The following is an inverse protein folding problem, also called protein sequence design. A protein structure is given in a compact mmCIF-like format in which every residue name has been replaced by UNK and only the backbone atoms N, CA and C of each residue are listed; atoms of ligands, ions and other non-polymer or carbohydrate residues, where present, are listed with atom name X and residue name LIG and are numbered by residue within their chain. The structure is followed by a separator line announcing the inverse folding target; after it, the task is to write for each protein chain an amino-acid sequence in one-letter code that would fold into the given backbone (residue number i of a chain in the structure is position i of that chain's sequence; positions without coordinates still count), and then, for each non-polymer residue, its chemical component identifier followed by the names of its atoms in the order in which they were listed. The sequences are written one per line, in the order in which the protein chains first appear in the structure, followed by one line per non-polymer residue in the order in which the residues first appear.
data_IF_627383388519
#
_entry.id   IF_627383388519
#
_cell.length_a   1.000
_cell.length_b   1.000
_cell.length_c   1.000
_cell.angle_alpha   90.00
_cell.angle_beta   90.00
_cell.angle_gamma   90.00
#
_symmetry.space_group_name_H-M   'P 1'
#
loop_
_entity.id
_entity.type
_entity.pdbx_description
1 polymer ?
#
# COMPACT_ATOMS: atom_id res chain seq x y z
N UNK A 1 -33.01 -14.81 4.30
CA UNK A 1 -31.67 -15.64 4.51
C UNK A 1 -30.71 -15.00 4.26
N UNK A 2 -29.73 -14.35 4.58
CA UNK A 2 -29.04 -13.59 3.68
C UNK A 2 -27.65 -14.91 3.54
N UNK A 3 -27.22 -15.53 2.22
CA UNK A 3 -26.17 -16.43 2.20
C UNK A 3 -24.83 -15.93 2.10
N UNK A 4 -24.31 -16.95 3.36
CA UNK A 4 -22.88 -16.49 3.25
C UNK A 4 -22.12 -16.47 2.35
N UNK A 5 -21.56 -15.58 1.77
CA UNK A 5 -20.29 -15.36 0.89
C UNK A 5 -19.37 -15.65 1.12
N UNK A 6 -18.73 -16.71 0.05
CA UNK A 6 -17.43 -17.29 0.94
C UNK A 6 -16.43 -16.09 1.02
N UNK A 7 -15.62 -16.23 2.39
CA UNK A 7 -14.40 -15.41 2.43
C UNK A 7 -13.42 -16.36 1.72
N UNK A 8 -12.54 -15.92 0.80
CA UNK A 8 -10.92 -16.65 0.94
C UNK A 8 -10.58 -16.76 1.98
N UNK A 9 -10.21 -18.08 1.93
CA UNK A 9 -9.79 -18.24 3.79
C UNK A 9 -7.70 -17.51 3.57
N UNK A 10 -7.66 -16.84 4.51
CA UNK A 10 -7.07 -15.41 5.22
C UNK A 10 -5.99 -16.28 5.92
N UNK A 11 -5.05 -17.19 5.10
CA UNK A 11 -4.03 -17.77 5.76
C UNK A 11 -2.79 -17.82 5.50
N UNK A 12 -2.59 -16.53 4.70
CA UNK A 12 -0.71 -16.42 4.21
C UNK A 12 -0.41 -15.24 4.92
N UNK A 13 0.21 -15.00 5.94
CA UNK A 13 0.64 -13.47 6.78
C UNK A 13 -0.72 -12.83 7.73
N UNK A 14 -1.16 -13.39 8.41
CA UNK A 14 -1.50 -12.82 9.93
C UNK A 14 0.10 -12.12 10.60
N UNK A 15 0.19 -11.17 11.11
CA UNK A 15 1.10 -10.26 11.76
C UNK A 15 1.07 -11.19 12.75
N UNK A 16 1.67 -11.30 13.91
CA UNK A 16 2.01 -11.89 15.46
C UNK A 16 0.98 -10.95 16.23
N UNK A 17 0.02 -10.61 16.24
CA UNK A 17 -1.15 -10.06 16.90
C UNK A 17 -2.12 -11.61 17.59
N UNK A 18 -1.77 -12.35 18.18
CA UNK A 18 -2.37 -13.19 19.22
C UNK A 18 -2.37 -12.52 20.25
N UNK A 19 -3.23 -10.98 20.04
CA UNK A 19 -4.28 -10.63 21.20
C UNK A 19 -5.22 -10.79 21.32
N UNK A 20 -6.11 -11.77 22.17
CA UNK A 20 -7.00 -11.93 22.36
C UNK A 20 -8.12 -10.46 22.74
N UNK A 21 -8.54 -10.63 21.06
CA UNK A 21 -9.52 -9.47 20.84
C UNK A 21 -9.38 -8.31 19.57
N UNK A 22 -8.38 -8.81 19.05
CA UNK A 22 -8.03 -7.90 17.94
C UNK A 22 -9.31 -8.49 16.79
N UNK A 23 -9.14 -7.97 16.19
CA UNK A 23 -9.88 -8.09 14.34
C UNK A 23 -9.45 -7.53 13.36
N UNK A 24 -8.96 -7.80 12.15
CA UNK A 24 -9.03 -7.06 11.32
C UNK A 24 -10.16 -7.10 10.16
N UNK A 25 -10.37 -5.52 10.02
CA UNK A 25 -11.49 -5.37 9.45
C UNK A 25 -11.66 -4.35 8.00
N UNK A 26 -12.05 -4.83 6.65
CA UNK A 26 -11.86 -3.48 5.72
C UNK A 26 -12.14 -1.97 5.80
N UNK A 27 -11.52 -1.30 5.11
CA UNK A 27 -11.92 0.47 5.10
C UNK A 27 -11.19 0.63 3.73
N UNK A 28 -12.49 1.10 3.48
CA UNK A 28 -12.30 2.03 2.04
C UNK A 28 -12.10 3.39 2.10
N UNK A 29 -11.20 3.72 1.60
CA UNK A 29 -11.07 5.41 1.45
C UNK A 29 -11.04 5.98 -0.04
N UNK A 30 -11.44 6.84 -0.46
CA UNK A 30 -11.57 7.65 -1.23
C UNK A 30 -11.17 9.07 -1.27
N UNK A 31 -9.45 9.54 -2.07
CA UNK A 31 -9.27 10.87 -1.81
C UNK A 31 -9.73 11.06 -3.32
N UNK A 32 -10.04 12.32 -2.40
CA UNK A 32 -10.56 13.46 -4.21
C UNK A 32 -9.24 14.78 -4.70
N UNK A 33 -8.96 15.29 -5.42
CA UNK A 33 -7.96 15.75 -5.88
C UNK A 33 -7.99 16.78 -6.91
N UNK A 34 -7.57 17.67 -6.32
CA UNK A 34 -7.29 18.91 -8.34
C UNK A 34 -6.09 18.89 -8.91
N UNK A 35 -5.77 18.68 -9.97
CA UNK A 35 -4.95 18.73 -11.02
C UNK A 35 -4.64 19.25 -12.09
N UNK A 36 -3.08 19.61 -12.27
CA UNK A 36 -3.23 20.78 -13.74
C UNK A 36 -2.07 20.25 -14.10
N UNK A 37 -1.64 20.48 -15.90
CA UNK A 37 -0.80 19.35 -16.00
C UNK A 37 0.11 18.59 -15.70
N UNK A 38 -0.54 17.41 -14.95
CA UNK A 38 -0.07 16.26 -14.35
C UNK A 38 0.95 16.97 -12.97
N UNK A 39 0.37 17.73 -12.34
CA UNK A 39 0.48 18.09 -10.89
C UNK A 39 -0.34 18.51 -9.99
N UNK A 40 -0.26 17.79 -8.74
CA UNK A 40 -1.47 17.71 -7.75
C UNK A 40 -1.44 19.40 -7.47
N UNK A 41 -2.87 19.79 -7.43
CA UNK A 41 -2.85 21.40 -7.18
C UNK A 41 -3.39 21.22 -5.79
N UNK A 42 -4.55 20.42 -5.54
CA UNK A 42 -4.90 20.66 -3.95
C UNK A 42 -5.98 19.42 -4.00
N UNK A 43 -5.51 18.82 -2.76
CA UNK A 43 -6.88 17.91 -1.92
C UNK A 43 -7.88 18.79 -1.72
N UNK A 44 -8.77 17.76 -2.08
CA UNK A 44 -10.33 18.42 -1.69
C UNK A 44 -11.14 17.89 -0.80
N UNK A 45 -10.94 16.53 -1.00
CA UNK A 45 -11.62 15.52 0.44
C UNK A 45 -11.17 14.43 0.46
N UNK A 46 -11.57 14.05 2.09
CA UNK A 46 -11.30 12.34 2.13
C UNK A 46 -12.36 11.53 2.75
N UNK A 47 -12.77 10.70 1.79
CA UNK A 47 -13.93 10.44 2.42
C UNK A 47 -13.53 8.52 2.65
N UNK A 48 -13.71 8.20 4.11
CA UNK A 48 -13.08 7.24 4.71
C UNK A 48 -14.60 6.13 5.39
N UNK A 49 -14.91 4.80 5.33
CA UNK A 49 -15.31 4.32 5.81
C UNK A 49 -15.36 2.93 5.75
N UNK A 50 -16.08 1.99 6.62
CA UNK A 50 -16.11 0.45 6.62
C UNK A 50 -16.94 -0.13 5.17
N UNK A 51 -16.51 -0.40 4.51
CA UNK A 51 -16.72 -1.19 3.39
C UNK A 51 -17.09 -0.06 2.47
N UNK A 52 -17.46 -0.38 0.74
CA UNK A 52 -17.52 0.30 -0.40
C UNK A 52 -18.79 1.20 -0.83
N UNK A 53 -19.27 1.28 0.39
CA UNK A 53 -20.61 2.30 0.70
C UNK A 53 -20.20 4.30 0.39
N UNK A 54 -19.55 4.35 0.54
CA UNK A 54 -18.19 5.33 0.26
C UNK A 54 -18.07 6.07 -0.72
N UNK A 55 -18.17 5.02 -1.54
CA UNK A 55 -18.07 5.49 -2.95
C UNK A 55 -18.32 6.59 -3.88
N UNK A 56 -19.76 6.23 -4.35
CA UNK A 56 -20.94 6.35 -4.42
C UNK A 56 -21.32 8.07 -3.96
N UNK A 57 -21.21 8.16 -3.05
CA UNK A 57 -21.29 9.83 -2.49
C UNK A 57 -19.88 10.51 -2.57
N UNK A 58 -18.93 9.68 -2.53
CA UNK A 58 -17.66 10.82 -3.11
C UNK A 58 -17.24 11.01 -4.44
N UNK A 59 -17.98 10.50 -5.01
CA UNK A 59 -18.03 10.66 -6.69
C UNK A 59 -19.14 11.57 -7.17
N UNK A 60 -20.15 11.47 -6.40
CA UNK A 60 -21.01 12.47 -6.83
C UNK A 60 -20.90 13.85 -5.77
N UNK A 61 -19.87 14.05 -4.97
CA UNK A 61 -19.31 15.33 -4.58
C UNK A 61 -18.04 15.59 -5.69
N UNK A 62 -17.41 14.76 -5.89
CA UNK A 62 -16.33 15.01 -6.99
C UNK A 62 -17.35 15.67 -8.32
N UNK A 63 -18.42 15.03 -8.79
CA UNK A 63 -19.11 15.53 -9.65
C UNK A 63 -19.80 17.14 -9.70
N UNK A 64 -20.20 16.94 -8.54
CA UNK A 64 -21.04 18.50 -8.25
C UNK A 64 -19.98 19.50 -8.27
N UNK A 65 -18.43 19.39 -7.79
CA UNK A 65 -17.35 20.04 -7.94
C UNK A 65 -17.02 20.43 -9.34
N UNK A 66 -16.80 19.31 -9.70
CA UNK A 66 -16.92 19.90 -11.60
C UNK A 66 -17.66 20.47 -12.04
N UNK A 67 -18.70 20.58 -11.94
CA UNK A 67 -20.22 21.61 -12.19
C UNK A 67 -20.24 22.78 -11.62
N UNK A 68 -19.92 22.97 -10.83
CA UNK A 68 -19.47 24.41 -9.76
C UNK A 68 -18.40 25.03 -10.61
N UNK A 69 -17.26 24.07 -10.61
CA UNK A 69 -15.91 24.75 -11.31
C UNK A 69 -15.79 25.28 -12.59
N UNK A 70 -17.09 24.37 -13.74
CA UNK A 70 -16.76 24.52 -15.21
C UNK A 70 -15.78 23.64 -15.32
N UNK A 71 -15.55 22.15 -15.15
CA UNK A 71 -14.27 21.26 -15.26
C UNK A 71 -15.08 20.29 -16.09
N UNK A 72 -15.20 20.79 -17.50
CA UNK A 72 -15.13 19.81 -18.84
C UNK A 72 -13.97 18.85 -18.94
N UNK A 73 -14.30 18.32 -19.77
CA UNK A 73 -13.45 16.83 -20.04
C UNK A 73 -12.44 18.10 -21.14
N UNK A 74 -12.65 18.82 -21.43
CA UNK A 74 -11.70 19.79 -22.87
C UNK A 74 -10.57 20.56 -21.78
N UNK A 75 -11.11 20.98 -20.56
CA UNK A 75 -10.31 21.57 -19.32
C UNK A 75 -8.89 20.75 -19.36
N UNK A 76 -8.15 21.99 -18.98
CA UNK A 76 -6.37 21.80 -18.45
C UNK A 76 -6.50 21.54 -17.10
N UNK A 77 -7.39 21.94 -16.06
CA UNK A 77 -7.67 21.61 -14.59
C UNK A 77 -8.41 20.02 -15.26
N UNK A 78 -8.27 19.33 -14.05
CA UNK A 78 -8.61 17.53 -14.00
C UNK A 78 -8.64 17.81 -12.77
N UNK A 79 -9.91 16.40 -12.06
CA UNK A 79 -10.27 16.05 -10.63
C UNK A 79 -10.22 14.78 -10.91
N UNK A 80 -9.46 14.22 -9.93
CA UNK A 80 -9.04 12.62 -9.61
C UNK A 80 -9.81 12.43 -8.25
N UNK A 81 -10.39 10.82 -8.81
CA UNK A 81 -10.74 10.19 -7.56
C UNK A 81 -9.94 8.66 -7.56
N UNK A 82 -9.39 8.24 -6.00
CA UNK A 82 -8.28 7.52 -5.53
C UNK A 82 -8.96 7.00 -5.17
N UNK A 83 -9.03 5.51 -5.26
CA UNK A 83 -9.12 4.38 -3.70
C UNK A 83 -7.97 3.72 -3.31
N UNK A 84 -8.09 4.11 -2.28
CA UNK A 84 -7.44 2.85 -1.41
C UNK A 84 -8.40 1.87 -0.51
N UNK A 85 -8.04 0.59 -0.74
CA UNK A 85 -8.58 -0.21 -0.02
C UNK A 85 -7.46 -0.82 1.57
N UNK A 86 -8.53 -0.92 2.60
CA UNK A 86 -7.36 -1.25 3.67
C UNK A 86 -7.63 -1.92 4.56
N UNK A 87 -7.23 -3.02 5.38
CA UNK A 87 -7.22 -3.75 6.52
C UNK A 87 -6.74 -3.31 7.69
N UNK A 88 -7.57 -2.93 8.80
CA UNK A 88 -7.19 -2.09 9.85
C UNK A 88 -7.81 -2.83 11.05
N UNK A 89 -6.49 -3.18 11.97
CA UNK A 89 -6.58 -3.66 13.33
C UNK A 89 -7.56 -2.93 14.27
N UNK A 90 -8.66 -3.30 14.81
CA UNK A 90 -9.71 -2.68 15.31
C UNK A 90 -9.69 -3.94 17.25
N UNK A 91 -10.04 -3.46 18.05
CA UNK A 91 -10.66 -3.53 19.50
C UNK A 91 -11.69 -3.72 19.29
N UNK A 92 -12.56 -4.49 19.79
CA UNK A 92 -13.61 -4.64 20.34
C UNK A 92 -13.87 -4.47 22.02
N UNK A 93 -14.72 -3.31 22.44
CA UNK A 93 -14.89 -3.28 23.71
C UNK A 93 -16.13 -4.19 24.26
N UNK A 94 -15.43 -4.95 25.25
CA UNK A 94 -16.71 -5.76 25.84
C UNK A 94 -17.49 -5.03 26.80
N UNK A 95 -18.18 -3.57 27.14
CA UNK A 95 -18.71 -3.25 27.86
C UNK A 95 -20.25 -2.72 26.88
N UNK A 96 -19.82 -2.36 25.70
CA UNK A 96 -21.04 -1.62 25.04
C UNK A 96 -20.29 -2.07 23.83
N UNK A 97 -19.41 -2.77 23.23
CA UNK A 97 -19.58 -3.53 21.95
C UNK A 97 -18.79 -3.22 20.76
N UNK A 98 -18.40 -2.04 21.12
CA UNK A 98 -17.97 -1.02 19.81
C UNK A 98 -16.86 -1.61 19.75
N UNK A 99 -17.03 -0.82 18.83
CA UNK A 99 -15.47 -1.68 17.88
C UNK A 99 -14.53 0.35 18.18
N UNK A 100 -13.10 0.36 18.30
CA UNK A 100 -12.47 1.08 18.65
C UNK A 100 -10.97 0.61 17.78
N UNK A 101 -10.17 1.88 17.16
CA UNK A 101 -8.78 1.47 16.60
C UNK A 101 -7.73 1.04 17.66
N UNK A 102 -7.53 -0.08 17.43
CA UNK A 102 -5.67 -0.33 18.29
C UNK A 102 -4.87 0.98 18.53
N UNK A 103 -4.67 1.27 19.63
CA UNK A 103 -3.67 2.18 20.04
C UNK A 103 -2.13 1.67 19.40
N UNK A 104 -1.54 2.95 18.77
CA UNK A 104 -0.52 2.71 17.46
C UNK A 104 0.81 2.13 18.95
N UNK A 105 0.99 0.92 18.28
CA UNK A 105 2.41 -0.04 18.86
C UNK A 105 3.42 0.00 17.52
N UNK A 106 4.65 0.83 17.68
CA UNK A 106 5.80 0.90 17.13
C UNK A 106 6.23 0.01 16.21
N UNK A 107 5.87 -1.27 16.97
CA UNK A 107 6.53 -2.94 16.98
C UNK A 107 5.13 -3.48 16.13
N UNK A 108 3.98 -3.54 16.38
CA UNK A 108 2.81 -3.62 15.36
C UNK A 108 2.43 -3.13 14.56
N UNK A 109 2.05 -3.58 13.15
CA UNK A 109 0.88 -3.32 12.41
C UNK A 109 -0.19 -3.00 12.55
N UNK A 110 -0.68 -1.89 12.48
CA UNK A 110 -2.30 -1.39 12.55
C UNK A 110 -3.17 -1.07 11.28
N UNK A 111 -2.95 -1.01 10.52
CA UNK A 111 -3.45 -0.74 9.08
C UNK A 111 -2.59 -1.31 7.48
N UNK A 112 -2.79 -2.03 6.94
CA UNK A 112 -2.35 -2.82 6.19
C UNK A 112 -3.00 -2.30 5.06
N UNK A 113 -1.98 -1.66 3.57
CA UNK A 113 -2.81 -1.39 2.30
C UNK A 113 -3.33 -2.63 1.30
N UNK A 114 -3.84 -2.49 1.01
CA UNK A 114 -4.67 -4.03 -0.04
C UNK A 114 -4.41 -3.34 -1.29
N UNK A 115 -4.98 -2.58 -1.20
CA UNK A 115 -4.93 -2.11 -3.01
C UNK A 115 -4.69 -0.46 -3.49
N UNK A 116 -4.20 0.46 -4.32
CA UNK A 116 -4.56 1.99 -4.51
C UNK A 116 -4.51 2.61 -6.02
N UNK A 117 -6.00 2.29 -6.13
CA UNK A 117 -6.00 2.79 -7.85
C UNK A 117 -6.56 4.25 -7.81
N UNK A 118 -6.23 4.66 -9.28
CA UNK A 118 -7.83 5.96 -9.44
C UNK A 118 -8.98 4.93 -10.23
N UNK A 119 -9.85 5.67 -9.67
CA UNK A 119 -11.49 4.81 -10.32
C UNK A 119 -12.04 6.01 -10.88
N UNK A 120 -11.80 7.28 -10.73
CA UNK A 120 -12.60 8.13 -11.77
C UNK A 120 -11.58 9.39 -12.01
N UNK A 121 -11.94 9.96 -13.23
CA UNK A 121 -11.40 10.82 -13.27
C UNK A 121 -12.61 11.98 -14.36
N UNK A 122 -12.07 13.57 -14.15
CA UNK A 122 -12.87 14.56 -14.81
C UNK A 122 -13.24 14.77 -16.47
N UNK A 123 -12.16 13.37 -16.91
CA UNK A 123 -11.56 13.40 -18.06
C UNK A 123 -12.09 12.19 -18.85
N UNK A 124 -12.20 11.29 -18.49
CA UNK A 124 -12.33 9.66 -18.21
C UNK A 124 -13.59 8.56 -18.37
N UNK A 125 -14.31 9.83 -16.71
CA UNK A 125 -15.15 9.25 -16.16
C UNK A 125 -14.86 8.24 -15.59
N UNK A 126 -15.53 7.32 -15.18
CA UNK A 126 -15.55 6.03 -14.49
C UNK A 126 -14.12 4.95 -14.87
N UNK A 127 -13.23 4.67 -14.22
CA UNK A 127 -11.89 4.03 -15.00
C UNK A 127 -12.50 2.43 -14.48
N UNK A 128 -11.79 1.73 -15.32
CA UNK A 128 -12.19 0.23 -15.24
C UNK A 128 -11.47 -0.18 -14.38
N UNK A 129 -12.33 -1.51 -13.62
CA UNK A 129 -12.21 -2.49 -12.70
C UNK A 129 -10.55 -2.81 -12.54
N UNK A 130 -9.66 -3.04 -11.88
CA UNK A 130 -8.78 -3.36 -11.52
C UNK A 130 -8.65 -5.14 -12.54
N UNK A 131 -9.25 -5.84 -12.23
CA UNK A 131 -9.80 -7.02 -12.94
C UNK A 131 -8.86 -6.78 -14.78
N UNK A 132 -9.26 -5.59 -15.29
CA UNK A 132 -9.06 -5.69 -16.01
C UNK A 132 -7.59 -4.80 -16.67
N UNK A 133 -6.84 -4.27 -15.86
CA UNK A 133 -5.70 -3.69 -15.38
C UNK A 133 -4.33 -4.92 -16.06
N UNK A 134 -3.24 -4.57 -16.38
CA UNK A 134 -2.06 -5.41 -16.77
C UNK A 134 -1.29 -5.49 -15.33
N UNK A 135 -1.35 -7.24 -14.83
CA UNK A 135 -0.49 -6.75 -13.42
C UNK A 135 0.87 -7.39 -14.03
N UNK A 136 1.40 -6.93 -12.65
CA UNK A 136 3.07 -7.45 -12.83
C UNK A 136 3.56 -7.53 -11.24
N UNK A 137 4.44 -8.88 -11.31
CA UNK A 137 4.71 -8.99 -9.83
C UNK A 137 6.26 -8.09 -9.88
N UNK A 138 6.53 -7.10 -9.01
CA UNK A 138 7.94 -6.29 -8.49
C UNK A 138 8.46 -7.11 -7.28
N UNK A 139 9.60 -7.14 -7.05
CA UNK A 139 10.10 -7.54 -5.90
C UNK A 139 11.29 -6.36 -5.58
N UNK A 140 11.30 -6.44 -3.99
CA UNK A 140 11.64 -5.80 -3.83
C UNK A 140 13.21 -5.85 -2.96
N UNK A 141 14.32 -4.79 -2.66
CA UNK A 141 15.54 -4.51 -2.18
C UNK A 141 15.38 -3.56 -1.25
N UNK A 142 15.31 -3.72 0.14
CA UNK A 142 15.64 -3.03 0.75
C UNK A 142 16.61 -3.06 2.45
N UNK A 143 17.83 -2.19 2.17
CA UNK A 143 18.63 -2.34 3.27
C UNK A 143 18.23 -1.70 4.34
N UNK A 144 18.29 -1.87 5.51
CA UNK A 144 18.38 -0.77 6.88
C UNK A 144 19.35 -1.34 7.90
N UNK A 145 19.70 -0.75 8.57
CA UNK A 145 20.70 -0.75 9.99
C UNK A 145 19.64 -1.13 10.75
N UNK A 146 20.24 -2.08 11.81
CA UNK A 146 19.25 -2.99 13.18
C UNK A 146 20.45 -2.56 14.62
N UNK A 147 19.93 -2.57 14.96
CA UNK A 147 20.43 -2.77 16.66
C UNK A 147 19.57 -4.29 16.93
N UNK A 148 20.37 -5.37 17.35
CA UNK A 148 19.84 -6.62 17.52
C UNK A 148 21.08 -7.35 18.51
N UNK A 149 20.68 -8.28 19.41
CA UNK A 149 20.93 -9.32 20.23
C UNK A 149 20.61 -10.66 19.53
N UNK A 150 20.35 -10.43 18.26
CA UNK A 150 20.02 -12.10 17.50
C UNK A 150 21.73 -12.51 16.73
N UNK A 151 21.57 -13.83 16.67
CA UNK A 151 22.81 -14.51 15.92
C UNK A 151 22.76 -13.80 14.74
N UNK A 152 23.59 -13.62 13.93
CA UNK A 152 23.60 -13.48 12.36
C UNK A 152 23.70 -14.29 11.20
N UNK A 153 23.20 -15.44 12.19
CA UNK A 153 23.17 -16.93 11.14
C UNK A 153 21.71 -17.37 11.55
N UNK A 154 20.82 -17.00 12.35
CA UNK A 154 19.58 -17.25 12.49
C UNK A 154 18.43 -16.42 11.78
N UNK A 155 17.92 -16.78 11.10
CA UNK A 155 16.40 -16.51 10.15
C UNK A 155 16.11 -15.48 11.10
N UNK A 156 15.85 -14.09 10.66
CA UNK A 156 15.24 -13.27 11.02
C UNK A 156 14.17 -12.62 10.57
N UNK A 157 13.58 -13.58 9.47
CA UNK A 157 12.24 -12.97 8.95
C UNK A 157 10.87 -12.90 9.79
N UNK A 158 11.05 -13.45 10.84
CA UNK A 158 9.92 -13.66 12.09
C UNK A 158 10.06 -12.46 12.84
N UNK A 159 11.06 -11.49 13.28
CA UNK A 159 11.53 -10.60 13.94
C UNK A 159 11.15 -8.99 12.90
N UNK A 160 10.82 -9.12 11.41
CA UNK A 160 10.05 -7.86 10.96
C UNK A 160 9.59 -8.21 10.14
N UNK A 161 8.17 -7.17 9.99
CA UNK A 161 6.83 -7.12 8.99
C UNK A 161 7.21 -5.88 8.21
N UNK A 162 7.01 -6.35 6.91
CA UNK A 162 7.29 -5.49 5.66
C UNK A 162 6.20 -4.73 5.57
N UNK A 163 5.87 -3.59 5.63
CA UNK A 163 4.42 -3.33 4.76
C UNK A 163 4.38 -2.08 3.91
N UNK A 164 3.74 -2.07 2.76
CA UNK A 164 3.47 -1.00 1.61
C UNK A 164 3.41 0.25 2.77
N UNK A 165 4.22 1.40 2.47
CA UNK A 165 3.27 2.65 2.73
C UNK A 165 2.56 2.99 1.14
N UNK A 166 1.70 4.21 2.18
CA UNK A 166 0.83 4.51 0.98
C UNK A 166 1.10 5.21 -0.33
N UNK A 167 0.76 4.80 -1.84
CA UNK A 167 1.56 5.13 -2.83
C UNK A 167 0.82 6.80 -2.73
N UNK A 168 1.88 7.78 -3.27
CA UNK A 168 1.65 9.12 -3.15
C UNK A 168 0.88 9.19 -4.76
N UNK A 169 -0.75 9.74 -4.42
CA UNK A 169 -1.51 10.03 -5.54
C UNK A 169 -0.80 10.26 -7.21
N UNK A 170 0.20 10.68 -7.23
CA UNK A 170 0.64 10.70 -8.21
C UNK A 170 1.23 9.48 -9.20
N UNK A 171 1.06 8.38 -8.75
CA UNK A 171 1.20 7.27 -8.91
C UNK A 171 0.01 6.34 -9.41
N UNK A 172 -1.41 6.83 -9.52
CA UNK A 172 -2.57 6.67 -9.49
C UNK A 172 -2.52 7.57 -10.96
N UNK A 173 -2.02 8.54 -11.29
CA UNK A 173 -1.85 9.26 -12.53
C UNK A 173 -1.20 9.00 -13.38
N UNK A 174 -0.01 7.93 -13.26
CA UNK A 174 0.88 6.99 -13.88
C UNK A 174 0.12 5.92 -14.18
N UNK A 175 -1.44 5.69 -14.12
CA UNK A 175 -1.77 4.80 -14.11
C UNK A 175 -1.21 2.95 -13.39
N UNK A 176 -0.21 3.90 -12.25
CA UNK A 176 0.36 2.93 -11.47
C UNK A 176 -0.80 2.07 -10.38
N UNK A 177 -1.42 1.27 -10.54
CA UNK A 177 -2.12 0.44 -9.60
C UNK A 177 -1.44 -0.57 -8.54
N UNK A 178 -1.34 -0.32 -7.42
CA UNK A 178 -1.76 -1.47 -6.21
C UNK A 178 -2.46 -2.26 -6.14
N UNK A 179 -2.53 -3.93 -6.53
CA UNK A 179 -3.17 -4.72 -6.92
C UNK A 179 -3.74 -5.27 -5.21
N UNK A 180 -2.31 -6.19 -5.15
CA UNK A 180 -2.49 -6.29 -4.00
C UNK A 180 -1.60 -5.71 -3.24
N UNK A 181 -1.57 -5.05 -1.78
CA UNK A 181 -0.31 -4.68 -1.02
C UNK A 181 -0.01 -5.63 0.35
N UNK A 182 -0.75 -6.92 0.20
CA UNK A 182 0.06 -8.13 1.27
C UNK A 182 1.78 -8.48 0.50
N UNK A 183 3.15 -8.24 0.99
CA UNK A 183 4.16 -8.32 0.81
C UNK A 183 3.99 -10.44 0.95
N UNK A 184 4.45 -10.95 -0.40
CA UNK A 184 4.70 -12.47 -0.33
C UNK A 184 6.13 -12.18 -0.51
N UNK A 185 6.99 -13.65 0.18
CA UNK A 185 8.17 -14.30 0.07
C UNK A 185 8.97 -12.88 0.88
N UNK A 186 8.68 -13.03 1.64
CA UNK A 186 9.70 -11.93 2.82
C UNK A 186 10.95 -12.70 3.10
N UNK A 187 12.09 -11.94 2.56
CA UNK A 187 13.42 -12.71 3.33
C UNK A 187 14.62 -11.04 4.34
N UNK A 188 14.70 -12.18 5.04
CA UNK A 188 15.38 -11.26 5.93
C UNK A 188 16.61 -12.30 6.19
N UNK A 189 18.00 -10.90 6.02
CA UNK A 189 19.58 -11.98 5.76
C UNK A 189 20.41 -10.41 6.15
N UNK A 190 20.92 -11.08 7.05
CA UNK A 190 22.00 -10.46 7.44
C UNK A 190 23.10 -10.13 6.81
N UNK A 191 23.56 -8.77 6.24
CA UNK A 191 24.58 -8.61 5.44
C UNK A 191 26.15 -7.94 6.08
N UNK A 192 25.77 -7.76 7.07
CA UNK A 192 27.24 -6.98 7.89
C UNK A 192 27.11 -6.41 8.99
N UNK A 193 27.92 -5.55 9.99
CA UNK A 193 28.06 -4.91 10.46
C UNK A 193 28.14 -3.20 9.98
N UNK A 194 27.75 -2.29 10.75
CA UNK A 194 28.46 -0.85 9.96
C UNK A 194 28.89 -0.32 11.38
N UNK A 195 28.66 0.97 11.16
CA UNK A 195 29.36 1.76 12.51
C UNK A 195 28.94 2.11 13.57
N UNK A 196 29.77 2.10 15.02
CA UNK A 196 28.60 2.03 15.95
C UNK A 196 28.01 1.27 16.79
N UNK A 197 28.37 0.03 15.53
CA UNK A 197 27.86 -1.21 16.93
C UNK A 197 26.46 -1.66 16.06
N UNK A 198 25.76 -1.01 14.82
CA UNK A 198 24.82 -1.92 14.11
C UNK A 198 25.20 -2.38 13.34
N UNK A 199 24.10 -3.32 12.89
CA UNK A 199 23.92 -4.40 12.20
C UNK A 199 23.26 -3.98 10.99
N UNK A 200 23.55 -4.47 9.41
CA UNK A 200 23.28 -4.14 8.01
C UNK A 200 22.39 -5.08 7.71
N UNK A 201 20.99 -5.42 7.38
CA UNK A 201 20.15 -6.46 6.98
C UNK A 201 19.92 -6.16 5.73
N UNK A 202 19.79 -6.76 5.08
CA UNK A 202 18.94 -6.76 3.58
C UNK A 202 17.56 -7.74 3.69
N UNK A 203 16.35 -6.81 3.60
CA UNK A 203 15.36 -7.32 3.19
C UNK A 203 14.27 -7.27 1.76
N UNK A 204 13.85 -8.08 1.53
CA UNK A 204 13.22 -8.72 -0.34
C UNK A 204 11.47 -9.07 0.16
N UNK A 205 11.33 -8.68 -0.71
CA UNK A 205 9.85 -9.54 -0.74
C UNK A 205 9.16 -9.32 -2.10
N UNK A 206 8.03 -9.62 -2.35
CA UNK A 206 7.35 -9.75 -3.98
C UNK A 206 5.79 -8.62 -3.42
N UNK A 207 5.51 -7.91 -4.35
CA UNK A 207 3.68 -7.24 -4.34
C UNK A 207 3.32 -6.98 -6.17
N UNK A 208 1.95 -7.30 -6.21
CA UNK A 208 1.79 -7.54 -7.11
C UNK A 208 1.23 -5.66 -7.80
N UNK A 209 1.69 -5.56 -8.72
CA UNK A 209 1.26 -4.09 -9.12
C UNK A 209 0.56 -4.26 -10.42
N UNK A 210 -0.48 -2.84 -11.07
CA UNK A 210 -1.13 -2.88 -12.13
C UNK A 210 -1.01 -2.08 -12.93
N UNK A 211 -0.67 -1.91 -14.47
CA UNK A 211 -0.69 -0.95 -15.22
C UNK A 211 -2.28 -0.24 -15.86
N UNK A 212 -2.45 0.72 -15.42
CA UNK A 212 -3.81 0.96 -16.36
C UNK A 212 -3.98 0.96 -17.75
N UNK A 213 -5.01 0.72 -18.56
CA UNK A 213 -5.27 0.06 -19.98
C UNK A 213 -5.08 1.37 -21.01
N UNK A 214 -4.71 3.00 -20.25
CA UNK A 214 -4.57 3.92 -20.74
C UNK A 214 -3.03 4.44 -20.81
N UNK A 215 -2.53 3.72 -19.75
CA UNK A 215 -1.00 3.85 -19.90
C UNK A 215 -0.19 3.80 -20.92
N UNK A 216 0.75 4.73 -21.60
CA UNK A 216 1.51 4.39 -22.96
C UNK A 216 2.80 3.63 -22.52
N UNK A 217 2.83 2.85 -21.18
CA UNK A 217 3.51 1.75 -20.60
C UNK A 217 3.70 0.95 -21.29
N UNK A 218 4.36 0.35 -22.38
CA UNK A 218 4.20 -0.81 -23.00
C UNK A 218 5.48 -1.65 -22.24
N UNK A 219 6.46 -1.38 -21.69
CA UNK A 219 8.00 -2.29 -21.51
C UNK A 219 7.80 -2.35 -20.36
N UNK A 220 8.49 -3.61 -19.47
CA UNK A 220 9.04 -3.85 -18.24
C UNK A 220 9.62 -2.48 -17.56
N UNK A 221 10.47 -2.03 -18.19
CA UNK A 221 11.54 -1.20 -17.94
C UNK A 221 10.65 -0.19 -17.94
N UNK A 222 9.78 0.64 -18.32
CA UNK A 222 9.03 1.61 -17.86
C UNK A 222 8.08 1.33 -16.38
N UNK A 223 7.99 0.16 -16.39
CA UNK A 223 6.86 -0.38 -15.20
C UNK A 223 7.38 -0.32 -14.11
N UNK A 224 9.04 -0.95 -13.99
CA UNK A 224 9.52 -0.72 -13.12
C UNK A 224 10.31 0.52 -12.76
N UNK A 225 10.68 1.57 -13.49
CA UNK A 225 10.61 2.77 -13.37
C UNK A 225 9.75 3.69 -12.76
N UNK A 226 8.36 3.11 -12.93
CA UNK A 226 7.36 3.89 -12.36
C UNK A 226 7.44 3.24 -10.57
N UNK A 227 7.41 1.86 -10.62
CA UNK A 227 7.32 1.41 -9.06
C UNK A 227 8.41 2.05 -8.68
N UNK A 228 9.15 2.15 -9.11
CA UNK A 228 11.03 2.65 -8.30
C UNK A 228 10.63 4.33 -7.67
N UNK A 229 9.69 4.84 -8.62
CA UNK A 229 9.34 6.08 -8.26
C UNK A 229 8.48 6.63 -7.20
N UNK A 230 7.38 5.58 -6.84
CA UNK A 230 6.12 5.83 -5.97
C UNK A 230 5.86 4.99 -5.26
N UNK A 231 6.34 3.82 -5.50
CA UNK A 231 6.69 3.09 -4.12
C UNK A 231 7.64 2.01 -3.48
N UNK A 232 7.11 2.48 -2.15
CA UNK A 232 8.30 2.33 -0.96
C UNK A 232 7.50 1.60 0.45
N UNK A 233 8.40 0.39 1.08
CA UNK A 233 7.95 -0.25 1.93
C UNK A 233 8.90 0.16 3.65
N UNK A 234 7.87 -0.13 4.25
CA UNK A 234 7.75 0.24 5.93
C UNK A 234 8.61 -0.79 6.25
N UNK A 235 9.13 -1.23 7.08
CA UNK A 235 9.76 -2.60 7.29
C UNK A 235 9.26 -1.60 9.26
N UNK A 236 8.90 -2.74 10.38
CA UNK A 236 8.31 -2.48 11.78
C UNK A 236 8.99 -4.13 12.36
N UNK A 237 10.02 -3.61 13.01
CA UNK A 237 10.24 -4.96 14.28
C UNK A 237 9.42 -5.59 14.83
N UNK A 238 9.09 -6.73 15.05
CA UNK A 238 7.64 -7.40 15.81
C UNK A 238 8.11 -7.50 17.22
N UNK A 239 9.33 -7.45 17.47
CA UNK A 239 10.07 -8.02 18.79
C UNK A 239 11.08 -6.88 19.14
N UNK A 240 11.69 -7.13 20.90
CA UNK A 240 12.70 -6.21 21.28
C UNK A 240 14.06 -7.07 21.01
N UNK A 241 14.00 -8.24 20.25
CA UNK A 241 15.25 -8.43 19.93
C UNK A 241 16.16 -7.19 18.72
N UNK A 242 15.20 -6.87 18.29
CA UNK A 242 15.62 -6.16 17.00
C UNK A 242 14.78 -4.75 16.89
N UNK A 243 15.41 -3.75 17.18
CA UNK A 243 15.15 -2.07 16.19
C UNK A 243 15.75 -1.73 15.32
N UNK A 244 14.97 -0.64 14.84
CA UNK A 244 15.65 0.09 13.41
C UNK A 244 16.73 1.32 14.23
N UNK A 245 17.70 0.99 13.59
CA UNK A 245 18.81 2.06 13.91
C UNK A 245 18.34 3.89 13.71
N UNK A 246 17.81 4.54 14.20
CA UNK A 246 17.52 6.13 13.90
C UNK A 246 18.77 6.82 13.94
N UNK A 247 19.95 6.44 14.68
CA UNK A 247 21.26 7.15 14.30
C UNK A 247 21.86 6.88 12.72
N UNK A 248 21.73 6.44 12.14
CA UNK A 248 21.85 5.84 10.77
C UNK A 248 21.43 6.72 10.18
N UNK A 249 22.08 7.78 9.60
CA UNK A 249 21.56 8.75 8.27
C UNK A 249 21.97 8.54 7.11
N UNK A 250 22.17 7.43 6.57
CA UNK A 250 22.26 6.99 5.25
C UNK A 250 21.27 6.32 5.05
N UNK A 251 20.84 7.42 3.75
CA UNK A 251 19.45 6.87 2.85
C UNK A 251 20.32 5.99 2.18
N UNK A 252 18.67 4.66 2.05
CA UNK A 252 18.77 3.74 1.81
C UNK A 252 17.65 3.28 1.02
N UNK A 253 16.95 3.99 -0.57
CA UNK A 253 15.80 4.24 -0.64
C UNK A 253 15.00 2.26 -1.02
N UNK A 254 13.78 1.81 -1.12
CA UNK A 254 13.63 0.60 -1.81
C UNK A 254 13.73 0.72 -3.10
N UNK A 255 14.46 -0.31 -3.80
CA UNK A 255 14.97 -0.46 -4.72
C UNK A 255 13.81 -1.78 -5.23
N UNK A 256 12.88 -1.55 -6.23
CA UNK A 256 12.16 -2.44 -6.99
C UNK A 256 12.54 -3.11 -8.17
N UNK A 257 12.55 -4.58 -8.69
CA UNK A 257 12.72 -4.59 -9.85
C UNK A 257 10.99 -5.58 -10.26
N UNK A 258 10.93 -5.89 -11.32
CA UNK A 258 9.63 -6.52 -12.13
C UNK A 258 10.34 -7.68 -12.22
N UNK A 259 9.28 -9.08 -11.63
CA UNK A 259 10.20 -10.36 -11.83
C UNK A 259 9.02 -10.76 -12.87
N UNK A 260 10.34 -11.48 -14.46
CA UNK A 260 9.61 -11.64 -15.05
C UNK A 260 9.21 -12.95 -15.18
N UNK A 261 7.43 -12.59 -14.98
CA UNK A 261 6.82 -14.15 -15.32
C UNK A 261 7.17 -14.90 -16.23
N UNK A 262 7.79 -16.45 -16.07
CA UNK A 262 7.83 -16.96 -17.15
C UNK A 262 6.53 -16.98 -18.05
N UNK A 263 6.30 -16.72 -18.59
CA UNK A 263 4.74 -17.20 -19.41
C UNK A 263 4.32 -18.36 -19.70
N UNK A 264 3.94 -19.16 -18.66
CA UNK A 264 3.63 -20.38 -18.32
C UNK A 264 3.00 -20.84 -20.05
N UNK A 265 4.05 -22.10 -20.65
CA UNK A 265 3.79 -22.15 -21.95
C UNK A 265 2.32 -23.25 -21.74
#
# INVERSE_FOLDING_TARGET
MLSPQHIPTLDTQQPSVCESGVAWLPQVVIDLSFWHGGRKLKDLERFEWPGDIVEGPALAHAQQNCALFGIEQSSTLEMWAFRSDWIIAKTRSEIDQHWSSVAPNPRAAHKILVSHRPVWSSKQGTLPPLLQWRTFEAGFIKFVSVKSTLSPNDDWSEQITALLVEPALMAGLQDLALVDGRITDLKVVHRGHCGGGSQLILVTGTVRVAIGPHANRSSEPDVEQAVNSFLDVQLLPTTELLELDTSDTVLRPTAWRIAIIPESI
#
